data_IF_361326193408
#
_entry.id   IF_361326193408
#
_cell.length_a   1.000
_cell.length_b   1.000
_cell.length_c   1.000
_cell.angle_alpha   90.00
_cell.angle_beta   90.00
_cell.angle_gamma   90.00
#
_symmetry.space_group_name_H-M   'P 1'
#
loop_
_entity.id
_entity.type
_entity.pdbx_description
1 polymer ?
#
# COMPACT_ATOMS: atom_id res chain seq x y z
N UNK A 1 -8.57 8.27 14.16
CA UNK A 1 -7.41 7.15 14.92
C UNK A 1 -7.62 5.94 15.97
N UNK A 2 -9.20 5.53 15.97
CA UNK A 2 -9.28 4.54 16.48
C UNK A 2 -9.52 3.32 15.34
N UNK A 3 -9.97 3.87 14.11
CA UNK A 3 -10.07 3.28 12.68
C UNK A 3 -8.63 3.02 12.03
N UNK A 4 -7.70 3.97 12.20
CA UNK A 4 -6.31 3.16 12.32
C UNK A 4 -5.59 2.22 12.95
N UNK A 5 -5.72 2.33 13.74
CA UNK A 5 -5.60 1.00 14.84
C UNK A 5 -6.24 -0.06 14.49
N UNK A 6 -7.54 -0.48 14.18
CA UNK A 6 -8.58 -1.06 13.64
C UNK A 6 -7.79 -1.69 12.21
N UNK A 7 -7.22 -0.79 11.40
CA UNK A 7 -6.25 -1.07 10.37
C UNK A 7 -4.96 -1.65 10.61
N UNK A 8 -4.62 -1.21 11.52
CA UNK A 8 -3.15 -1.72 12.01
C UNK A 8 -2.60 -2.89 12.14
N UNK A 9 -3.88 -3.52 13.51
CA UNK A 9 -4.29 -4.59 13.71
C UNK A 9 -5.05 -5.23 12.66
N UNK A 10 -5.47 -5.06 11.88
CA UNK A 10 -5.62 -6.44 10.76
C UNK A 10 -5.73 -6.18 9.46
N UNK A 11 -4.94 -5.34 9.29
CA UNK A 11 -4.89 -5.05 7.84
C UNK A 11 -4.14 -5.77 6.65
N UNK A 12 -3.82 -7.05 6.70
CA UNK A 12 -3.09 -8.26 6.26
C UNK A 12 -4.04 -9.08 5.85
N UNK A 13 -5.32 -9.09 6.65
CA UNK A 13 -6.39 -10.25 6.33
C UNK A 13 -6.62 -10.91 4.93
N UNK A 14 -6.29 -10.15 3.92
CA UNK A 14 -6.44 -10.67 2.94
C UNK A 14 -5.27 -11.09 1.85
N UNK A 15 -4.07 -11.12 2.41
CA UNK A 15 -3.05 -11.18 2.42
C UNK A 15 -2.57 -11.21 1.07
N UNK A 16 -2.81 -9.61 0.62
CA UNK A 16 -2.24 -8.99 -0.71
C UNK A 16 -1.82 -7.92 -0.77
N UNK A 17 -0.83 -7.59 -1.78
CA UNK A 17 -0.51 -6.39 -1.74
C UNK A 17 -1.25 -5.02 -2.83
N UNK A 18 -2.35 -5.05 -3.15
CA UNK A 18 -2.78 -4.57 -3.79
C UNK A 18 -3.50 -3.27 -3.02
N UNK A 19 -4.32 -2.32 -3.91
CA UNK A 19 -4.36 -0.82 -3.40
C UNK A 19 -6.25 -0.82 -3.06
N UNK A 20 -6.89 -1.80 -3.34
CA UNK A 20 -8.56 -1.91 -3.37
C UNK A 20 -8.84 -2.16 -2.15
N UNK A 21 -8.30 -3.35 -1.25
CA UNK A 21 -8.05 -3.92 -0.28
C UNK A 21 -7.15 -4.69 0.23
N UNK A 22 -5.93 -3.88 -0.12
CA UNK A 22 -4.75 -5.01 0.20
C UNK A 22 -3.91 -4.36 1.36
N UNK A 23 -2.22 -4.11 1.26
CA UNK A 23 -1.89 -4.09 2.02
C UNK A 23 -1.28 -2.10 1.55
N UNK A 24 -1.24 -2.16 0.51
CA UNK A 24 -0.74 -0.54 -0.28
C UNK A 24 -2.57 0.34 0.34
N UNK A 25 -3.36 -0.24 0.17
CA UNK A 25 -4.44 0.78 -0.16
C UNK A 25 -4.77 1.13 2.08
N UNK A 26 -4.21 0.00 2.68
CA UNK A 26 -4.05 -0.02 3.98
C UNK A 26 -2.78 0.94 4.48
N UNK A 27 -1.97 0.92 3.73
CA UNK A 27 -0.59 1.63 4.03
C UNK A 27 -1.02 3.44 3.51
N UNK A 28 -1.79 3.62 2.70
CA UNK A 28 -2.14 4.31 2.30
C UNK A 28 -2.64 5.48 3.35
N UNK A 29 -3.47 5.11 4.38
CA UNK A 29 -4.28 5.47 5.10
C UNK A 29 -3.34 5.84 6.16
N UNK A 30 -2.21 5.79 6.28
CA UNK A 30 -1.26 5.69 7.60
C UNK A 30 -0.49 7.13 6.87
N UNK A 31 -0.17 7.11 5.67
CA UNK A 31 0.92 8.49 5.19
C UNK A 31 0.01 9.43 4.90
N UNK A 32 -1.67 9.26 4.53
CA UNK A 32 -2.43 10.40 5.30
C UNK A 32 -2.75 10.35 6.62
N UNK A 33 -2.82 9.77 7.48
CA UNK A 33 -2.56 10.13 8.70
C UNK A 33 -1.27 11.18 8.91
N UNK A 34 -0.17 10.74 8.65
CA UNK A 34 1.23 11.38 8.89
C UNK A 34 0.99 12.55 8.04
N UNK A 35 0.46 13.18 7.21
CA UNK A 35 -0.07 14.13 6.35
C UNK A 35 -0.80 15.18 7.52
N UNK A 36 -1.58 14.40 7.76
CA UNK A 36 -3.20 14.94 8.27
C UNK A 36 -2.77 15.37 9.81
N UNK A 37 -2.17 14.72 10.53
CA UNK A 37 -1.88 14.91 11.73
C UNK A 37 -0.74 14.75 12.34
N UNK A 38 0.47 14.54 11.71
CA UNK A 38 1.91 14.48 11.80
C UNK A 38 2.47 13.31 12.47
N UNK A 39 3.38 13.15 13.10
CA UNK A 39 3.87 12.03 14.22
C UNK A 39 4.21 10.79 13.42
N UNK A 40 4.07 9.97 14.34
CA UNK A 40 5.26 8.13 13.83
C UNK A 40 3.94 7.42 12.71
N UNK A 41 3.25 7.94 12.34
CA UNK A 41 2.57 7.14 11.27
C UNK A 41 3.20 6.54 10.45
N UNK A 42 4.06 8.04 9.78
CA UNK A 42 5.40 7.13 8.46
C UNK A 42 6.03 5.42 8.68
N UNK A 43 6.46 5.01 10.39
CA UNK A 43 6.91 3.62 10.47
C UNK A 43 5.52 2.72 9.96
N UNK A 44 4.04 2.97 10.87
CA UNK A 44 2.89 2.01 10.25
C UNK A 44 2.88 1.65 8.72
N UNK A 45 3.25 3.01 7.68
CA UNK A 45 3.37 2.90 6.40
C UNK A 45 4.12 1.95 6.08
N UNK A 46 5.23 2.47 6.87
CA UNK A 46 6.86 1.33 5.93
C UNK A 46 6.49 0.16 6.21
N UNK A 47 5.63 -0.61 7.46
CA UNK A 47 5.32 -1.98 8.05
C UNK A 47 4.55 -2.72 7.10
N UNK A 48 3.79 -1.95 6.73
CA UNK A 48 2.50 -2.18 5.45
C UNK A 48 3.30 -2.43 4.16
N UNK A 49 4.57 -1.38 3.75
CA UNK A 49 5.12 -1.40 2.88
C UNK A 49 6.39 -2.88 3.18
N UNK A 50 7.45 -2.87 4.18
CA UNK A 50 7.86 -3.99 4.41
C UNK A 50 7.13 -5.49 4.13
N UNK A 51 5.30 -6.02 4.12
CA UNK A 51 4.80 -6.93 4.54
C UNK A 51 4.17 -7.03 2.79
N UNK A 52 4.01 -5.74 2.11
CA UNK A 52 3.84 -5.58 0.60
C UNK A 52 4.89 -6.13 -0.17
N UNK A 53 6.37 -5.74 0.47
CA UNK A 53 7.58 -6.21 -0.05
C UNK A 53 8.19 -7.66 -0.16
N UNK A 54 7.03 -8.53 1.17
CA UNK A 54 7.60 -9.81 1.43
C UNK A 54 6.19 -10.69 0.65
N UNK A 55 5.40 -9.89 0.04
CA UNK A 55 4.47 -11.13 -1.25
C UNK A 55 5.10 -10.61 -2.83
N UNK A 56 6.22 -10.53 -2.55
CA UNK A 56 7.28 -10.64 -4.05
C UNK A 56 7.37 -12.09 -4.62
N UNK A 57 6.71 -12.17 -5.60
CA UNK A 57 6.88 -13.34 -6.13
C UNK A 57 7.62 -13.62 -7.78
N UNK A 58 8.23 -14.88 -7.70
CA UNK A 58 9.28 -14.97 -8.76
C UNK A 58 10.53 -15.26 -8.61
N UNK A 59 11.81 -16.00 -9.25
CA UNK A 59 12.57 -16.24 -9.48
C UNK A 59 13.34 -15.81 -10.82
N UNK A 60 14.40 -14.50 -10.57
CA UNK A 60 15.27 -14.09 -11.75
C UNK A 60 14.69 -12.37 -12.11
N UNK A 61 14.91 -12.20 -13.26
CA UNK A 61 14.91 -10.79 -13.43
C UNK A 61 13.16 -10.07 -13.15
N UNK A 62 12.45 -10.86 -13.45
CA UNK A 62 10.94 -10.52 -13.55
C UNK A 62 10.49 -10.59 -11.65
N UNK A 63 10.09 -9.12 -10.97
CA UNK A 63 9.09 -9.55 -9.61
C UNK A 63 7.64 -9.39 -9.91
N UNK A 64 6.65 -10.18 -9.44
CA UNK A 64 5.90 -10.29 -9.37
C UNK A 64 4.83 -10.11 -8.27
N UNK A 65 4.20 -9.56 -8.19
CA UNK A 65 2.97 -9.55 -6.90
C UNK A 65 1.68 -9.87 -7.94
N UNK A 66 1.07 -10.76 -6.38
CA UNK A 66 -0.06 -11.10 -7.12
C UNK A 66 -1.13 -10.18 -7.09
N UNK A 67 -2.44 -10.21 -8.06
CA UNK A 67 -3.97 -9.75 -7.44
C UNK A 67 -4.52 -10.09 -6.60
N UNK A 68 -5.30 -9.90 -5.98
CA UNK A 68 -6.74 -9.54 -4.97
C UNK A 68 -7.04 -11.42 -5.02
N UNK A 69 -7.46 -12.14 -5.97
CA UNK A 69 -7.30 -12.98 -6.25
C UNK A 69 -5.93 -14.07 -6.47
N UNK A 70 -6.12 -15.16 -5.74
CA UNK A 70 -5.05 -16.13 -5.60
C UNK A 70 -4.60 -16.81 -7.01
N UNK A 71 -3.33 -16.52 -7.10
CA UNK A 71 -2.97 -17.17 -8.79
C UNK A 71 -2.88 -16.53 -9.95
N UNK A 72 -3.20 -14.90 -9.67
CA UNK A 72 -3.81 -14.17 -10.66
C UNK A 72 -2.91 -12.57 -10.36
N UNK A 73 -2.65 -12.08 -12.07
CA UNK A 73 -1.60 -11.44 -11.58
C UNK A 73 -2.32 -10.42 -12.75
N UNK A 74 -2.00 -9.14 -12.37
CA UNK A 74 -2.86 -8.11 -12.95
C UNK A 74 -1.94 -6.36 -13.01
N UNK A 75 -1.87 -6.04 -14.27
CA UNK A 75 -0.93 -4.75 -14.00
C UNK A 75 -1.81 -3.32 -13.49
N UNK A 76 -2.77 -3.69 -13.31
CA UNK A 76 -3.71 -2.45 -13.00
C UNK A 76 -3.66 -1.73 -11.53
N UNK A 77 -4.31 -0.74 -11.39
CA UNK A 77 -3.67 0.05 -10.25
C UNK A 77 -4.79 -0.74 -9.10
N UNK A 78 -5.53 -1.29 -9.09
CA UNK A 78 -6.30 -1.12 -8.02
C UNK A 78 -5.96 -2.62 -7.46
N UNK A 79 -6.35 -3.34 -7.90
CA UNK A 79 -5.96 -5.08 -7.65
C UNK A 79 -4.57 -5.60 -7.91
N UNK A 80 -4.09 -5.22 -8.93
CA UNK A 80 -2.83 -5.25 -9.55
C UNK A 80 -1.35 -4.71 -9.15
N UNK A 81 -0.44 -4.98 -9.47
CA UNK A 81 1.27 -4.64 -9.34
C UNK A 81 1.75 -3.11 -9.30
N UNK A 82 0.59 -2.69 -10.46
CA UNK A 82 1.07 -0.47 -10.69
C UNK A 82 0.43 -0.23 -9.21
N UNK A 83 -0.75 -0.73 -8.82
CA UNK A 83 -0.97 -0.32 -7.36
C UNK A 83 -0.02 -0.09 -6.21
N UNK A 84 0.73 -1.53 -5.86
CA UNK A 84 1.65 -2.00 -5.42
C UNK A 84 2.92 -1.18 -5.48
N UNK A 85 3.40 -0.71 -6.75
CA UNK A 85 4.49 0.42 -6.86
C UNK A 85 4.51 1.03 -7.00
N UNK A 86 3.04 1.79 -7.08
CA UNK A 86 2.89 3.41 -6.51
C UNK A 86 2.44 3.31 -5.36
N UNK A 87 2.32 2.49 -4.48
CA UNK A 87 2.65 2.69 -2.57
C UNK A 87 4.17 2.60 -2.53
N UNK A 88 4.90 1.96 -3.36
CA UNK A 88 6.15 2.22 -2.80
C UNK A 88 6.66 3.01 -3.40
N UNK A 89 6.71 4.15 -4.22
CA UNK A 89 6.38 5.15 -4.85
C UNK A 89 6.46 6.56 -3.62
N UNK A 90 5.12 6.00 -3.57
CA UNK A 90 4.60 7.24 -1.83
C UNK A 90 5.59 7.37 -0.95
N UNK A 91 5.38 5.88 -0.33
CA UNK A 91 6.37 5.31 0.96
C UNK A 91 7.69 6.49 0.77
N UNK A 92 8.64 5.79 -0.21
CA UNK A 92 9.85 6.56 -0.90
C UNK A 92 9.86 8.41 -0.94
N UNK A 93 8.78 8.91 -1.12
CA UNK A 93 8.72 10.10 -1.68
C UNK A 93 7.51 10.63 -1.31
N UNK A 94 6.24 10.71 -0.28
CA UNK A 94 5.21 10.59 0.34
C UNK A 94 5.11 12.21 -0.49
N UNK A 95 5.49 13.57 -0.55
CA UNK A 95 5.19 14.46 -0.87
C UNK A 95 5.64 14.51 -2.23
N UNK A 96 6.27 13.88 -3.09
CA UNK A 96 6.28 14.04 -4.49
C UNK A 96 5.18 13.51 -5.23
N UNK A 97 4.98 12.18 -4.32
CA UNK A 97 4.36 11.17 -5.64
C UNK A 97 2.88 11.34 -5.01
N UNK A 98 1.72 11.99 -5.29
CA UNK A 98 0.04 12.09 -4.94
C UNK A 98 -0.78 10.72 -5.33
N UNK A 99 -1.66 10.74 -4.23
CA UNK A 99 -2.10 9.30 -4.54
C UNK A 99 -3.61 9.81 -5.28
N UNK A 100 -3.65 8.78 -6.45
CA UNK A 100 -4.66 9.50 -7.86
C UNK A 100 -6.46 9.70 -7.38
N UNK A 101 -6.48 8.70 -5.88
CA UNK A 101 -7.76 8.75 -5.83
C UNK A 101 -8.14 9.22 -5.18
N UNK A 102 -7.20 10.40 -3.96
CA UNK A 102 -7.28 11.16 -3.15
C UNK A 102 -6.99 12.88 -3.73
N UNK A 103 -8.33 13.30 -4.27
CA UNK A 103 -8.39 14.92 -4.42
C UNK A 103 -7.85 15.61 -3.79
N UNK A 104 -6.76 16.32 -3.32
CA UNK A 104 -5.99 17.17 -2.76
C UNK A 104 -6.87 18.36 -3.03
N UNK A 105 -7.46 18.99 -1.66
CA UNK A 105 -7.89 20.54 -2.33
C UNK A 105 -6.63 21.37 -3.21
N UNK A 106 -7.47 22.66 -3.94
CA UNK A 106 -5.81 23.66 -4.89
C UNK A 106 -5.67 24.08 -3.09
#
# INVERSE_FOLDING_TARGET
>A
VRCAEATYAAGDVRRNASQCHGLAGNGELFLEMKRIFGGGWQARAEEFGALAAAYKEGAGPVDKWRSDEPGQYSPDFMTGAAGTGHFFLRLARPESVSMPLMLRPE
#
